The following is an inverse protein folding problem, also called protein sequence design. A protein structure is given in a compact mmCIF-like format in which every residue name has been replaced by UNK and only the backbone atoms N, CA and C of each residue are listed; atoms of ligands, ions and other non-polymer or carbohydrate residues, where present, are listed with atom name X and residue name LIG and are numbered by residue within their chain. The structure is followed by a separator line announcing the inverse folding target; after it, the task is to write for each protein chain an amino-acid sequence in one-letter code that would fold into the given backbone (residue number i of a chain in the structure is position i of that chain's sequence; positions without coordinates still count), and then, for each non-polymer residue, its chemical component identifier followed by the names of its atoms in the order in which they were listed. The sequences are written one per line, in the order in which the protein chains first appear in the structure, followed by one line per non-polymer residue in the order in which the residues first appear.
data_IF_814748489449
#
_entry.id   IF_814748489449
#
_cell.length_a   1.000
_cell.length_b   1.000
_cell.length_c   1.000
_cell.angle_alpha   90.00
_cell.angle_beta   90.00
_cell.angle_gamma   90.00
#
_symmetry.space_group_name_H-M   'P 1'
#
loop_
_entity.id
_entity.type
_entity.pdbx_description
1 polymer ?
#
# COMPACT_ATOMS: atom_id res chain seq x y z
N UNK A 1 47.60 -51.82 27.37
CA UNK A 1 48.90 -51.14 28.30
C UNK A 1 48.62 -49.92 28.70
N UNK A 2 49.01 -48.96 29.81
CA UNK A 2 48.29 -48.16 30.09
C UNK A 2 49.24 -46.61 29.21
N UNK A 3 48.93 -46.00 28.66
CA UNK A 3 49.19 -44.28 29.27
C UNK A 3 48.06 -43.53 28.54
N UNK A 4 47.12 -42.86 30.44
CA UNK A 4 46.88 -41.61 30.41
C UNK A 4 47.77 -40.58 30.39
N UNK A 5 47.59 -39.49 30.41
CA UNK A 5 48.51 -38.48 30.59
C UNK A 5 47.54 -36.94 30.79
N UNK A 6 48.11 -36.00 31.05
CA UNK A 6 47.50 -35.49 32.06
C UNK A 6 47.06 -33.77 31.52
N UNK A 7 46.11 -33.08 31.76
CA UNK A 7 45.88 -31.58 31.83
C UNK A 7 46.91 -30.77 32.04
N UNK A 8 47.32 -29.49 31.56
CA UNK A 8 47.09 -28.16 32.34
C UNK A 8 46.80 -26.73 31.27
N UNK A 9 46.46 -25.94 32.44
CA UNK A 9 46.05 -24.49 31.61
C UNK A 9 47.42 -23.23 31.38
N UNK A 10 47.64 -22.65 30.10
CA UNK A 10 48.33 -21.35 30.51
C UNK A 10 47.06 -20.24 30.30
N UNK A 11 46.55 -19.75 30.96
CA UNK A 11 45.85 -18.03 30.56
C UNK A 11 47.02 -17.07 29.70
N UNK A 12 46.54 -16.38 28.74
CA UNK A 12 47.79 -15.22 28.25
C UNK A 12 46.89 -14.22 27.33
N UNK A 13 46.67 -13.18 28.91
CA UNK A 13 45.84 -11.54 28.52
C UNK A 13 46.89 -11.51 27.75
N UNK A 14 46.18 -10.58 26.49
CA UNK A 14 46.94 -9.41 25.81
C UNK A 14 45.94 -8.33 25.72
N UNK A 15 46.31 -7.28 26.34
CA UNK A 15 45.40 -5.69 26.00
C UNK A 15 45.68 -5.31 24.57
N UNK A 16 44.47 -5.34 23.59
CA UNK A 16 45.29 -4.50 22.41
C UNK A 16 44.61 -2.78 22.84
N UNK A 17 45.69 -2.16 22.77
CA UNK A 17 45.23 -0.67 22.92
C UNK A 17 45.08 0.01 21.65
N UNK A 18 44.03 0.61 21.46
CA UNK A 18 43.03 1.48 20.72
C UNK A 18 43.71 2.99 20.29
N UNK A 19 44.58 3.03 19.57
CA UNK A 19 45.44 3.39 18.57
C UNK A 19 44.51 4.79 18.09
N UNK A 20 43.99 6.04 18.62
CA UNK A 20 43.37 6.37 18.04
C UNK A 20 43.94 7.80 16.38
N UNK A 21 43.86 7.59 15.57
CA UNK A 21 44.58 8.55 14.47
C UNK A 21 43.76 9.38 14.20
N UNK A 22 43.87 10.55 14.47
CA UNK A 22 42.98 12.20 13.87
C UNK A 22 43.57 12.39 12.77
N UNK A 23 42.56 12.70 11.94
CA UNK A 23 43.10 13.49 10.26
C UNK A 23 43.67 14.88 10.76
N UNK A 24 44.68 15.47 9.93
CA UNK A 24 44.99 16.94 10.05
C UNK A 24 43.83 17.96 9.13
N UNK A 25 44.23 19.23 10.13
CA UNK A 25 43.32 20.67 9.57
C UNK A 25 44.67 21.24 8.16
N UNK A 26 44.06 21.33 7.20
CA UNK A 26 43.90 22.15 6.00
C UNK A 26 43.40 23.86 5.97
N UNK A 27 44.54 24.57 5.99
CA UNK A 27 44.63 25.88 5.79
C UNK A 27 43.41 26.64 5.16
N UNK A 28 43.25 27.87 5.13
CA UNK A 28 42.72 28.99 4.15
C UNK A 28 43.77 29.64 3.70
N UNK A 29 43.24 30.42 2.62
CA UNK A 29 43.76 31.67 2.34
C UNK A 29 42.99 32.78 1.98
N UNK A 30 43.22 33.96 2.10
CA UNK A 30 41.82 34.92 1.89
C UNK A 30 42.11 36.27 1.28
N UNK A 31 41.30 37.23 0.76
CA UNK A 31 41.46 38.32 -0.40
C UNK A 31 40.16 37.74 -1.46
N UNK A 32 39.49 38.73 -1.77
CA UNK A 32 38.92 40.19 -1.46
C UNK A 32 40.12 40.61 -2.61
N UNK A 33 38.59 41.93 -3.39
CA UNK A 33 37.81 42.88 -3.54
C UNK A 33 37.68 43.70 -4.70
N UNK A 34 36.28 44.27 -4.64
CA UNK A 34 35.23 45.29 -3.98
C UNK A 34 34.09 45.36 -5.08
N UNK A 35 32.95 45.94 -4.32
CA UNK A 35 32.30 47.14 -4.67
C UNK A 35 31.24 47.21 -5.76
N UNK A 36 30.30 46.57 -6.26
CA UNK A 36 29.23 47.73 -6.48
C UNK A 36 27.72 47.30 -6.81
N UNK A 37 26.59 47.74 -5.51
CA UNK A 37 25.80 48.69 -5.42
C UNK A 37 24.80 49.02 -7.12
N UNK A 38 23.44 49.10 -6.31
CA UNK A 38 22.51 49.80 -6.32
C UNK A 38 21.20 49.61 -6.04
N UNK A 39 19.87 50.23 -5.65
CA UNK A 39 19.03 49.99 -4.55
C UNK A 39 17.69 50.35 -5.08
N UNK A 40 16.71 50.07 -4.67
CA UNK A 40 15.02 49.96 -4.73
C UNK A 40 14.39 49.21 -3.89
N UNK A 41 13.66 49.39 -2.75
CA UNK A 41 13.02 50.29 -2.15
C UNK A 41 11.08 50.01 -2.65
N UNK A 42 10.12 50.39 -1.76
CA UNK A 42 9.16 49.85 -0.94
C UNK A 42 7.63 50.16 -1.92
N UNK A 43 6.45 49.62 -1.66
CA UNK A 43 5.04 50.54 -2.10
C UNK A 43 4.59 51.52 -1.81
N UNK A 44 3.19 51.62 -2.23
CA UNK A 44 2.25 51.05 -1.42
C UNK A 44 1.14 51.25 -2.14
N UNK A 45 -0.32 50.72 -2.28
CA UNK A 45 -1.26 51.08 -1.63
C UNK A 45 -2.76 51.50 -3.04
N UNK A 46 -3.68 50.77 -3.03
CA UNK A 46 -5.04 50.71 -3.71
C UNK A 46 -6.13 50.03 -4.32
N UNK A 47 -7.35 50.06 -4.34
CA UNK A 47 -7.78 50.36 -3.19
C UNK A 47 -9.39 49.70 -3.21
N UNK A 48 -10.56 49.48 -3.00
CA UNK A 48 -11.87 49.64 -2.61
C UNK A 48 -12.49 48.90 -3.74
N UNK A 49 -14.17 48.10 -4.41
CA UNK A 49 -15.00 48.10 -2.79
C UNK A 49 -15.97 47.07 -3.47
N UNK A 50 -17.20 47.06 -2.49
CA UNK A 50 -18.44 46.61 -2.54
C UNK A 50 -19.30 45.87 -3.91
N UNK A 51 -20.45 45.26 -3.54
CA UNK A 51 -22.12 45.13 -3.83
C UNK A 51 -22.03 44.16 -4.76
N UNK A 52 -22.68 42.98 -4.62
CA UNK A 52 -24.46 42.98 -4.59
C UNK A 52 -24.96 43.74 -5.79
N UNK A 53 -26.01 43.49 -6.38
CA UNK A 53 -27.14 43.31 -6.77
C UNK A 53 -28.06 41.92 -7.54
N UNK A 54 -29.30 41.47 -7.12
CA UNK A 54 -29.72 40.75 -7.64
C UNK A 54 -31.11 41.52 -7.92
N UNK A 55 -32.17 40.40 -8.28
CA UNK A 55 -33.53 40.64 -8.74
C UNK A 55 -34.17 41.34 -9.46
N UNK A 56 -35.11 40.62 -10.61
CA UNK A 56 -36.37 40.71 -11.39
C UNK A 56 -36.62 41.93 -11.83
N UNK A 57 -36.65 41.88 -13.64
CA UNK A 57 -37.89 41.53 -13.95
C UNK A 57 -38.50 42.66 -14.50
N UNK A 58 -39.36 43.32 -15.17
CA UNK A 58 -40.46 43.40 -16.29
C UNK A 58 -40.72 44.27 -17.24
N UNK A 59 -41.59 43.43 -18.15
CA UNK A 59 -42.87 44.16 -19.04
C UNK A 59 -42.51 45.25 -20.00
N UNK A 60 -43.10 45.14 -21.21
CA UNK A 60 -44.17 45.65 -22.04
C UNK A 60 -45.51 44.93 -22.23
N UNK A 61 -46.94 44.74 -22.46
CA UNK A 61 -47.68 46.13 -22.50
C UNK A 61 -47.90 46.62 -23.91
N UNK A 62 -49.39 46.98 -24.50
CA UNK A 62 -50.42 47.00 -24.01
C UNK A 62 -51.34 45.91 -24.85
N UNK A 63 -52.32 45.59 -24.60
CA UNK A 63 -53.96 45.97 -24.20
C UNK A 63 -54.65 45.00 -23.51
N UNK A 64 -55.92 44.92 -23.50
CA UNK A 64 -57.10 45.66 -24.15
C UNK A 64 -58.44 45.38 -22.78
N UNK A 65 -59.64 46.19 -23.62
CA UNK A 65 -60.73 46.30 -22.62
C UNK A 65 -61.29 45.18 -23.30
N UNK A 66 -62.93 45.13 -22.63
CA UNK A 66 -63.87 45.44 -21.88
C UNK A 66 -64.52 44.89 -21.30
N UNK A 67 -65.92 44.84 -20.04
CA UNK A 67 -66.87 44.54 -19.24
C UNK A 67 -68.31 44.21 -19.01
N UNK A 68 -68.82 43.99 -18.35
CA UNK A 68 -69.98 42.51 -18.74
C UNK A 68 -71.32 43.07 -18.31
N UNK A 69 -72.00 42.09 -18.73
CA UNK A 69 -73.42 42.32 -18.39
C UNK A 69 -74.13 40.42 -17.54
N UNK A 70 -75.66 40.44 -17.13
CA UNK A 70 -75.85 38.89 -17.07
C UNK A 70 -77.34 38.96 -17.96
N UNK A 71 -78.53 38.17 -17.55
CA UNK A 71 -78.80 37.04 -18.36
C UNK A 71 -80.11 37.21 -19.38
N UNK A 72 -80.95 35.94 -19.62
CA UNK A 72 -82.10 35.81 -20.28
C UNK A 72 -82.05 34.74 -21.01
N UNK A 73 -83.45 34.15 -21.23
CA UNK A 73 -84.27 33.22 -20.56
C UNK A 73 -85.03 33.01 -22.13
N UNK A 74 -85.19 31.50 -21.95
CA UNK A 74 -86.92 30.91 -23.01
C UNK A 74 -85.94 30.26 -24.25
N UNK A 75 -85.58 28.97 -24.66
CA UNK A 75 -86.47 27.89 -24.93
C UNK A 75 -87.42 28.30 -26.24
N UNK A 76 -87.76 27.48 -26.99
CA UNK A 76 -87.81 25.93 -26.98
C UNK A 76 -87.62 25.07 -28.79
N UNK A 77 -86.97 24.02 -28.73
CA UNK A 77 -87.42 23.01 -30.07
C UNK A 77 -86.81 23.03 -31.03
N UNK A 78 -86.41 22.56 -32.05
CA UNK A 78 -86.21 20.61 -31.84
C UNK A 78 -85.82 20.41 -33.38
N UNK A 79 -85.15 18.76 -33.49
CA UNK A 79 -84.80 18.01 -34.49
C UNK A 79 -83.82 18.53 -35.51
N UNK A 80 -83.17 17.26 -35.71
CA UNK A 80 -82.16 16.84 -36.60
C UNK A 80 -81.30 17.88 -37.94
N UNK A 81 -79.64 17.44 -37.26
CA UNK A 81 -78.86 17.39 -38.16
C UNK A 81 -77.38 17.04 -37.73
N UNK A 82 -76.71 16.31 -38.58
CA UNK A 82 -75.61 15.52 -37.98
C UNK A 82 -74.08 16.28 -38.50
N UNK A 83 -73.45 17.01 -37.50
CA UNK A 83 -71.83 16.60 -37.22
C UNK A 83 -70.83 16.24 -36.59
N UNK A 84 -69.87 15.18 -37.08
CA UNK A 84 -69.21 14.25 -35.94
C UNK A 84 -67.82 15.05 -35.80
N UNK A 85 -68.16 15.43 -34.69
CA UNK A 85 -66.49 15.94 -33.69
C UNK A 85 -66.65 15.36 -32.06
N UNK A 86 -66.86 14.13 -32.00
CA UNK A 86 -66.32 13.27 -30.60
C UNK A 86 -64.56 13.42 -30.48
N UNK A 87 -64.33 14.87 -29.78
CA UNK A 87 -62.93 14.52 -29.34
C UNK A 87 -62.37 13.26 -28.40
N UNK A 88 -61.76 12.40 -28.94
CA UNK A 88 -61.24 10.89 -28.79
C UNK A 88 -60.33 10.98 -27.55
N UNK A 89 -60.47 11.64 -26.53
CA UNK A 89 -58.98 11.83 -24.96
C UNK A 89 -59.26 10.73 -24.86
N UNK A 90 -57.94 9.78 -25.78
CA UNK A 90 -57.73 8.37 -25.51
C UNK A 90 -57.09 8.00 -24.24
N UNK A 91 -57.21 7.42 -23.33
CA UNK A 91 -57.02 7.19 -22.23
C UNK A 91 -55.21 7.72 -21.39
N UNK A 92 -55.17 8.41 -20.57
CA UNK A 92 -53.77 8.27 -19.94
C UNK A 92 -52.62 7.22 -20.24
N UNK A 93 -52.90 6.00 -20.14
CA UNK A 93 -52.44 4.98 -20.08
C UNK A 93 -51.86 4.71 -21.42
N UNK A 94 -52.60 4.82 -22.53
CA UNK A 94 -51.81 5.07 -24.01
C UNK A 94 -51.02 6.36 -24.29
N UNK A 95 -50.93 7.77 -23.89
CA UNK A 95 -50.44 8.42 -23.71
C UNK A 95 -49.26 8.09 -23.14
N UNK A 96 -49.18 7.37 -21.77
CA UNK A 96 -48.54 7.63 -20.80
C UNK A 96 -47.37 6.39 -20.76
N UNK A 97 -47.45 4.91 -21.27
CA UNK A 97 -46.74 3.72 -21.78
C UNK A 97 -45.32 4.19 -22.20
N UNK A 98 -45.16 4.98 -23.09
CA UNK A 98 -43.42 5.08 -22.80
C UNK A 98 -42.59 5.60 -21.97
N UNK A 99 -43.27 5.86 -20.53
CA UNK A 99 -42.73 6.62 -19.82
C UNK A 99 -42.20 5.06 -19.29
N UNK A 100 -42.83 4.47 -19.09
CA UNK A 100 -42.60 2.91 -18.36
C UNK A 100 -41.73 2.19 -19.04
N UNK A 101 -41.87 2.14 -20.32
CA UNK A 101 -40.60 2.10 -21.41
C UNK A 101 -39.67 1.88 -20.93
N UNK A 102 -38.98 3.32 -20.94
CA UNK A 102 -37.74 4.08 -20.70
C UNK A 102 -37.55 4.10 -19.33
N UNK A 103 -38.44 3.81 -17.93
CA UNK A 103 -38.40 3.68 -16.59
C UNK A 103 -37.67 2.35 -16.57
N UNK A 104 -38.85 0.93 -17.71
CA UNK A 104 -37.86 -0.08 -17.47
C UNK A 104 -36.57 -0.65 -18.14
N UNK A 105 -36.34 0.75 -19.21
CA UNK A 105 -34.86 0.85 -19.67
C UNK A 105 -33.67 1.19 -18.84
N UNK A 106 -33.97 2.33 -18.26
CA UNK A 106 -32.91 2.94 -17.26
C UNK A 106 -32.91 2.14 -16.44
N UNK A 107 -33.58 1.48 -15.32
CA UNK A 107 -33.52 0.32 -14.23
C UNK A 107 -32.56 -0.99 -15.01
N UNK A 108 -32.89 -1.15 -16.61
CA UNK A 108 -32.11 -2.34 -17.02
C UNK A 108 -30.23 -1.80 -17.07
N UNK A 109 -30.32 -0.49 -17.85
CA UNK A 109 -28.99 0.43 -17.81
C UNK A 109 -28.14 0.67 -16.59
N UNK A 110 -29.13 0.57 -15.35
CA UNK A 110 -28.80 1.11 -14.32
C UNK A 110 -28.23 -0.43 -13.40
N UNK A 111 -28.93 -1.33 -13.28
CA UNK A 111 -28.65 -2.24 -13.08
C UNK A 111 -27.31 -3.07 -13.94
N UNK A 112 -27.71 -3.33 -15.22
CA UNK A 112 -25.77 -3.20 -16.13
C UNK A 112 -24.59 -2.61 -15.86
N UNK A 113 -24.89 -1.19 -15.51
CA UNK A 113 -23.65 -0.22 -14.15
C UNK A 113 -23.04 -0.94 -13.20
N UNK A 114 -24.13 -1.29 -12.63
CA UNK A 114 -24.05 -1.32 -11.35
C UNK A 114 -23.09 -3.50 -11.54
N UNK A 115 -24.05 -4.14 -12.12
CA UNK A 115 -22.81 -4.96 -13.00
C UNK A 115 -21.62 -5.01 -12.55
N UNK A 116 -21.63 -3.91 -13.93
CA UNK A 116 -20.01 -3.92 -14.50
C UNK A 116 -19.49 -3.36 -13.65
N UNK A 117 -19.54 -1.97 -12.92
CA UNK A 117 -18.93 -1.96 -11.78
C UNK A 117 -18.64 -2.90 -10.48
N UNK A 118 -19.46 -3.22 -10.26
CA UNK A 118 -19.16 -5.01 -8.99
C UNK A 118 -17.82 -5.62 -10.28
N UNK A 119 -18.60 -6.14 -11.18
CA UNK A 119 -17.54 -7.21 -11.71
C UNK A 119 -16.05 -6.79 -11.99
N UNK A 120 -16.16 -5.42 -12.68
CA UNK A 120 -14.56 -4.67 -12.86
C UNK A 120 -13.47 -4.42 -11.98
N UNK A 121 -14.67 -3.93 -10.74
CA UNK A 121 -14.04 -3.57 -9.48
C UNK A 121 -13.54 -4.94 -8.56
N UNK A 122 -14.48 -6.14 -8.60
CA UNK A 122 -14.02 -7.59 -8.30
C UNK A 122 -12.87 -7.90 -8.86
N UNK A 123 -12.43 -7.69 -10.29
CA UNK A 123 -11.19 -7.79 -10.94
C UNK A 123 -9.88 -7.56 -10.04
N UNK A 124 -10.47 -6.49 -9.65
CA UNK A 124 -9.07 -5.67 -8.82
C UNK A 124 -9.22 -5.67 -7.19
N UNK A 125 -10.44 -6.15 -6.64
CA UNK A 125 -10.44 -7.05 -5.07
C UNK A 125 -10.43 -8.41 -5.45
N UNK A 126 -8.88 -8.76 -5.44
CA UNK A 126 -8.37 -10.32 -5.09
C UNK A 126 -8.87 -10.61 -3.79
N UNK A 127 -10.19 -10.82 -3.40
CA UNK A 127 -10.27 -11.77 -1.94
C UNK A 127 -9.60 -13.36 -2.48
N UNK A 128 -9.19 -13.43 -1.49
CA UNK A 128 -8.56 -15.02 -1.26
C UNK A 128 -9.65 -15.54 -0.67
N UNK A 129 -10.10 -16.85 -1.12
CA UNK A 129 -11.54 -17.41 -0.52
C UNK A 129 -10.53 -17.97 0.75
N UNK A 130 -10.91 -17.46 1.97
CA UNK A 130 -10.77 -18.22 3.43
C UNK A 130 -11.45 -19.41 3.32
N UNK A 131 -11.38 -20.04 2.54
CA UNK A 131 -11.53 -22.05 2.20
C UNK A 131 -10.46 -22.32 3.59
N UNK A 132 -11.14 -23.15 4.59
CA UNK A 132 -10.28 -23.47 5.84
C UNK A 132 -9.52 -24.74 5.43
N UNK A 133 -8.82 -24.85 4.01
CA UNK A 133 -8.58 -26.46 3.57
C UNK A 133 -7.24 -25.73 3.60
N UNK A 134 -5.88 -26.74 4.59
CA UNK A 134 -4.79 -26.39 4.76
C UNK A 134 -3.72 -27.13 3.91
N UNK A 135 -3.99 -27.47 2.70
CA UNK A 135 -3.46 -27.68 1.20
C UNK A 135 -2.61 -26.76 0.84
N UNK A 136 -2.53 -25.34 1.19
CA UNK A 136 -1.29 -24.52 0.54
C UNK A 136 0.27 -25.31 0.61
N UNK A 137 0.90 -25.01 -0.44
CA UNK A 137 2.13 -25.69 -0.55
C UNK A 137 3.18 -25.23 0.71
N UNK A 138 4.06 -26.53 0.92
CA UNK A 138 5.22 -26.11 1.99
C UNK A 138 6.09 -25.43 1.55
N UNK A 139 6.38 -24.48 2.52
CA UNK A 139 7.75 -23.27 1.93
C UNK A 139 8.90 -23.89 2.51
N UNK A 140 9.63 -24.11 1.58
CA UNK A 140 11.36 -24.79 2.21
C UNK A 140 12.56 -23.91 1.74
N UNK A 141 13.85 -24.06 2.48
CA UNK A 141 14.80 -23.58 2.04
C UNK A 141 15.42 -23.36 0.67
N UNK A 142 15.86 -21.92 0.32
CA UNK A 142 15.93 -21.67 -0.70
C UNK A 142 15.02 -21.58 -2.02
N UNK A 143 13.80 -21.47 -1.40
CA UNK A 143 12.35 -21.17 -2.07
C UNK A 143 12.61 -19.58 -2.75
N UNK A 144 11.64 -19.03 -3.47
CA UNK A 144 11.49 -17.50 -3.69
C UNK A 144 10.35 -17.47 -3.59
N UNK A 145 10.19 -16.35 -3.08
CA UNK A 145 8.45 -15.66 -2.72
C UNK A 145 8.51 -14.17 -2.88
N UNK A 146 7.53 -13.72 -2.81
CA UNK A 146 6.90 -12.34 -2.34
C UNK A 146 6.23 -12.60 -1.35
N UNK A 147 6.72 -11.35 -0.28
CA UNK A 147 6.33 -11.44 1.12
C UNK A 147 5.05 -10.05 0.73
N UNK A 148 3.48 -10.19 0.55
CA UNK A 148 2.73 -9.71 0.67
C UNK A 148 1.88 -9.27 2.34
N UNK A 149 1.94 -7.69 2.67
CA UNK A 149 1.45 -7.64 3.95
C UNK A 149 -0.09 -7.81 3.56
N UNK A 150 -0.26 -8.16 4.70
CA UNK A 150 -1.87 -8.59 4.82
C UNK A 150 -2.96 -7.46 4.39
N UNK A 151 -2.62 -6.50 5.19
CA UNK A 151 -3.73 -5.37 5.07
C UNK A 151 -4.09 -4.20 4.39
N UNK A 152 -2.61 -4.27 3.56
CA UNK A 152 -2.48 -2.79 2.62
C UNK A 152 -2.59 -3.95 1.05
N UNK A 153 -2.00 -4.98 1.00
CA UNK A 153 -2.02 -5.85 0.05
C UNK A 153 -0.66 -5.56 -1.42
N UNK A 154 0.68 -4.48 -0.54
CA UNK A 154 1.49 -4.59 -0.78
C UNK A 154 2.53 -5.31 -0.76
N UNK A 155 3.20 -5.63 -1.60
CA UNK A 155 4.82 -6.94 -1.70
C UNK A 155 5.89 -5.96 -0.81
N UNK A 156 6.68 -6.68 -0.15
CA UNK A 156 7.89 -6.31 0.62
C UNK A 156 9.15 -6.40 -0.84
N UNK A 157 9.24 -5.02 -0.74
CA UNK A 157 10.65 -4.48 -2.01
C UNK A 157 11.76 -4.08 -1.61
N UNK A 158 12.79 -3.89 -2.16
CA UNK A 158 13.80 -2.87 -2.15
C UNK A 158 14.65 -3.15 -3.45
N UNK A 159 15.10 -1.43 -3.47
CA UNK A 159 15.42 -1.17 -4.79
C UNK A 159 16.73 -0.44 -4.34
N UNK A 160 17.68 0.17 -5.64
CA UNK A 160 19.15 0.44 -5.72
C UNK A 160 18.76 1.87 -4.89
N UNK A 161 18.57 1.99 -4.08
CA UNK A 161 18.53 3.34 -3.43
C UNK A 161 18.73 3.39 -2.07
N UNK A 162 19.96 4.54 -1.44
CA UNK A 162 19.71 4.51 -0.20
C UNK A 162 18.27 5.22 0.72
N UNK A 163 18.64 5.05 2.51
CA UNK A 163 17.62 5.67 2.99
C UNK A 163 18.71 7.40 3.05
N UNK A 164 18.52 8.78 2.98
CA UNK A 164 18.48 9.71 3.44
C UNK A 164 18.86 9.93 4.77
N UNK A 165 18.59 9.21 5.62
CA UNK A 165 18.06 9.25 7.21
C UNK A 165 18.93 7.89 7.94
N UNK A 166 18.61 8.26 9.17
CA UNK A 166 18.88 6.55 10.02
C UNK A 166 20.11 6.23 9.96
N UNK A 167 20.44 4.76 8.83
CA UNK A 167 21.91 4.10 8.57
C UNK A 167 22.16 4.59 7.55
N UNK A 168 21.27 4.81 6.40
CA UNK A 168 22.24 5.19 5.48
C UNK A 168 21.97 4.05 4.46
N UNK A 169 21.62 3.05 5.10
CA UNK A 169 22.05 1.88 4.15
C UNK A 169 20.95 1.54 2.71
N UNK A 170 20.45 0.80 2.06
CA UNK A 170 19.67 0.07 1.11
C UNK A 170 18.10 0.42 1.57
N UNK A 171 17.34 0.86 1.16
CA UNK A 171 16.17 1.46 1.33
C UNK A 171 14.90 -0.29 1.33
N UNK A 172 14.19 -0.91 2.22
CA UNK A 172 12.87 -1.32 2.03
C UNK A 172 11.84 -0.53 2.17
N UNK A 173 11.09 -1.35 0.86
CA UNK A 173 9.53 -0.47 1.26
C UNK A 173 8.38 -1.73 0.86
N UNK A 174 7.23 -1.11 1.03
CA UNK A 174 5.95 -2.01 0.46
C UNK A 174 5.49 -1.30 -1.11
N UNK A 175 5.92 -2.42 -2.09
CA UNK A 175 5.55 -1.93 -3.48
C UNK A 175 3.50 -2.50 -3.91
N UNK A 176 2.98 -1.41 -4.53
CA UNK A 176 2.03 -2.05 -4.70
C UNK A 176 1.97 -2.92 -6.32
N UNK A 177 2.94 -3.22 -6.72
CA UNK A 177 2.72 -4.02 -8.36
C UNK A 177 2.65 -5.30 -8.19
N UNK A 178 2.06 -6.43 -8.39
CA UNK A 178 2.07 -7.61 -8.16
C UNK A 178 3.48 -7.85 -9.27
N UNK A 179 3.24 -7.61 -10.38
CA UNK A 179 4.52 -7.91 -11.46
C UNK A 179 5.89 -6.92 -11.85
N UNK A 180 6.56 -7.19 -10.07
CA UNK A 180 7.37 -6.42 -9.67
C UNK A 180 8.72 -7.60 -9.35
N UNK A 181 9.57 -7.88 -10.29
CA UNK A 181 10.67 -8.18 -9.83
C UNK A 181 11.87 -7.89 -8.77
N UNK A 182 11.65 -6.82 -8.12
CA UNK A 182 12.35 -6.29 -7.38
C UNK A 182 11.87 -6.24 -5.72
N UNK A 183 10.63 -7.23 -5.91
CA UNK A 183 9.85 -7.79 -4.54
C UNK A 183 9.95 -9.24 -4.65
N UNK A 184 10.98 -9.62 -5.05
CA UNK A 184 11.35 -11.65 -4.66
C UNK A 184 12.76 -11.79 -3.74
N UNK A 185 12.33 -12.46 -2.56
CA UNK A 185 13.37 -12.91 -1.53
C UNK A 185 13.59 -14.22 -1.55
N UNK A 186 14.59 -14.53 -1.56
CA UNK A 186 15.04 -15.93 -1.27
C UNK A 186 15.07 -16.10 0.12
N UNK A 187 14.20 -17.49 0.35
CA UNK A 187 14.02 -17.97 2.10
C UNK A 187 15.83 -18.22 2.10
N UNK A 188 16.55 -18.19 3.50
CA UNK A 188 17.91 -18.76 3.97
C UNK A 188 17.81 -19.50 5.35
N UNK A 189 18.58 -20.33 5.50
CA UNK A 189 18.84 -20.79 7.15
C UNK A 189 19.77 -19.51 7.79
N UNK A 190 19.62 -19.50 9.07
CA UNK A 190 21.00 -19.07 9.84
C UNK A 190 22.27 -20.15 9.33
N UNK A 191 23.49 -19.15 9.25
CA UNK A 191 24.72 -20.25 9.36
C UNK A 191 24.88 -21.34 9.98
N UNK A 192 24.73 -20.90 11.10
CA UNK A 192 25.04 -21.97 12.38
C UNK A 192 23.90 -23.15 12.59
N UNK A 193 23.08 -23.13 11.66
CA UNK A 193 22.20 -24.14 11.20
C UNK A 193 22.46 -25.51 10.37
N UNK A 194 22.06 -26.70 10.55
CA UNK A 194 22.74 -27.89 9.42
C UNK A 194 21.96 -27.64 8.61
N UNK A 195 20.55 -27.00 8.63
CA UNK A 195 19.53 -26.75 7.39
C UNK A 195 19.70 -26.81 5.95
N UNK A 196 19.34 -27.53 5.34
CA UNK A 196 19.51 -27.57 3.81
C UNK A 196 18.47 -26.81 2.91
N UNK A 197 19.10 -26.77 1.50
CA UNK A 197 17.84 -26.02 0.30
C UNK A 197 16.91 -27.24 0.09
N UNK A 198 15.52 -26.91 0.17
CA UNK A 198 14.79 -27.91 0.55
C UNK A 198 13.87 -28.56 1.68
N UNK A 199 14.62 -28.10 2.66
CA UNK A 199 14.30 -28.54 4.13
C UNK A 199 13.03 -27.60 4.68
N UNK A 200 11.98 -28.31 5.46
CA UNK A 200 10.86 -27.54 5.15
C UNK A 200 11.21 -26.82 6.69
N UNK A 201 10.40 -25.68 6.74
CA UNK A 201 10.54 -24.46 7.94
C UNK A 201 9.49 -24.61 8.99
N UNK A 202 10.06 -24.32 10.07
CA UNK A 202 8.92 -24.93 11.07
C UNK A 202 8.60 -22.98 11.81
N UNK A 203 7.39 -23.38 12.52
CA UNK A 203 7.49 -22.35 13.39
C UNK A 203 8.02 -22.18 14.35
N UNK A 204 8.64 -20.93 14.82
CA UNK A 204 9.78 -20.72 15.45
C UNK A 204 11.41 -20.60 15.18
N UNK A 205 11.34 -21.42 13.73
CA UNK A 205 12.88 -21.25 13.01
C UNK A 205 13.39 -19.75 13.03
N UNK A 206 14.92 -19.39 13.04
CA UNK A 206 15.32 -18.61 12.66
C UNK A 206 15.87 -18.51 11.32
N UNK A 207 14.85 -17.66 10.28
CA UNK A 207 15.65 -17.35 8.97
C UNK A 207 16.13 -15.80 8.45
N UNK A 208 16.87 -15.76 7.37
CA UNK A 208 17.24 -14.77 6.76
C UNK A 208 16.75 -14.48 5.50
N UNK A 209 16.44 -13.20 4.91
CA UNK A 209 15.61 -12.94 3.56
C UNK A 209 16.66 -12.55 2.93
N UNK A 210 16.92 -13.08 1.53
CA UNK A 210 17.92 -12.29 0.73
C UNK A 210 17.08 -11.90 -0.43
N UNK A 211 17.32 -10.60 -0.61
CA UNK A 211 16.53 -9.65 -1.92
C UNK A 211 17.33 -10.33 -2.96
N UNK A 212 16.42 -10.93 -4.15
CA UNK A 212 17.01 -11.31 -5.35
C UNK A 212 17.87 -11.02 -6.08
N UNK A 213 17.74 -9.49 -6.52
CA UNK A 213 18.51 -8.28 -7.40
C UNK A 213 19.99 -8.17 -7.08
N UNK A 214 19.58 -7.52 -5.68
CA UNK A 214 20.38 -6.67 -5.11
C UNK A 214 21.75 -7.41 -4.39
N UNK A 215 21.25 -8.90 -4.07
CA UNK A 215 22.07 -10.01 -3.26
C UNK A 215 22.08 -9.39 -1.19
N UNK A 216 21.67 -8.40 -1.08
CA UNK A 216 21.50 -8.09 0.65
C UNK A 216 20.58 -8.66 1.06
N UNK A 217 20.65 -8.74 2.36
CA UNK A 217 19.86 -9.31 2.95
C UNK A 217 18.86 -8.45 4.02
N UNK A 218 17.44 -8.84 4.45
CA UNK A 218 17.12 -7.92 4.77
C UNK A 218 17.04 -7.69 6.47
N UNK A 219 17.47 -6.38 7.00
CA UNK A 219 18.01 -6.36 7.89
C UNK A 219 17.39 -5.72 9.12
N UNK A 220 17.64 -5.51 9.74
CA UNK A 220 16.48 -4.32 11.27
C UNK A 220 17.85 -4.12 12.23
N UNK A 221 17.89 -3.11 13.32
CA UNK A 221 18.95 -2.14 13.78
C UNK A 221 18.35 -1.52 14.88
N UNK A 222 19.20 -0.65 15.58
CA UNK A 222 18.72 0.48 16.39
C UNK A 222 18.66 2.00 15.69
N UNK A 223 18.25 1.89 14.47
CA UNK A 223 18.25 3.57 14.02
C UNK A 223 16.82 3.87 13.85
N UNK A 224 16.23 4.94 13.55
CA UNK A 224 15.00 5.61 13.34
C UNK A 224 14.68 5.54 12.18
N UNK A 225 13.08 4.63 11.71
CA UNK A 225 12.43 4.45 10.41
C UNK A 225 12.02 5.87 9.75
N UNK A 226 11.89 5.97 8.34
CA UNK A 226 12.95 7.06 8.15
C UNK A 226 10.94 8.26 8.08
N UNK A 227 10.00 7.56 8.10
CA UNK A 227 8.62 8.67 7.91
C UNK A 227 8.08 8.30 9.84
N UNK A 228 8.31 6.96 10.15
CA UNK A 228 7.29 6.84 11.72
C UNK A 228 8.18 6.84 12.65
N UNK A 229 9.59 7.11 12.43
CA UNK A 229 10.30 6.69 13.40
C UNK A 229 10.71 5.45 14.36
N UNK A 230 9.89 4.64 13.94
CA UNK A 230 9.99 2.83 14.43
C UNK A 230 11.44 2.32 14.32
N UNK A 231 11.67 1.15 14.20
CA UNK A 231 12.84 0.56 14.07
C UNK A 231 13.01 1.01 12.82
N UNK A 232 14.26 1.03 11.64
CA UNK A 232 14.44 0.76 10.63
C UNK A 232 14.40 -0.41 10.11
N UNK A 233 14.09 -0.62 9.20
CA UNK A 233 14.25 -1.67 8.31
C UNK A 233 15.03 -1.51 7.05
N UNK A 234 16.12 -1.94 6.52
CA UNK A 234 16.74 -2.06 5.30
C UNK A 234 17.22 -3.40 4.46
N UNK A 235 18.30 -3.02 3.65
CA UNK A 235 18.97 -3.75 2.81
C UNK A 235 20.42 -3.86 3.18
N UNK A 236 21.28 -4.85 3.84
CA UNK A 236 22.23 -4.98 4.15
C UNK A 236 22.98 -5.85 3.37
N UNK A 237 24.66 -6.15 3.36
CA UNK A 237 25.38 -6.59 3.30
C UNK A 237 25.12 -7.27 2.11
N UNK A 238 25.99 -8.58 1.60
CA UNK A 238 26.02 -9.47 0.35
C UNK A 238 26.16 -11.01 0.44
N UNK A 239 26.12 -11.92 -0.47
CA UNK A 239 26.40 -12.97 -0.16
C UNK A 239 27.88 -13.64 0.70
N UNK A 240 28.69 -12.36 1.06
CA UNK A 240 29.73 -12.80 1.97
C UNK A 240 29.50 -12.13 3.16
N UNK A 241 28.84 -10.79 3.38
CA UNK A 241 28.93 -10.18 4.61
C UNK A 241 27.09 -10.37 5.04
N UNK A 242 27.38 -10.89 5.83
CA UNK A 242 26.16 -11.19 6.59
C UNK A 242 26.14 -11.48 8.06
N UNK A 243 24.50 -10.64 9.11
CA UNK A 243 25.05 -10.52 10.59
C UNK A 243 23.88 -11.00 11.05
N UNK A 244 24.34 -11.14 12.90
CA UNK A 244 22.92 -11.23 13.45
C UNK A 244 21.19 -10.23 13.37
N UNK A 245 21.70 -9.21 12.63
CA UNK A 245 20.87 -7.97 11.97
C UNK A 245 19.97 -8.58 11.24
N UNK A 246 20.67 -9.66 10.21
CA UNK A 246 19.83 -10.39 9.64
C UNK A 246 18.77 -11.22 9.14
N UNK A 247 18.98 -11.79 10.82
CA UNK A 247 17.88 -12.90 11.45
C UNK A 247 16.74 -12.61 11.84
N UNK A 248 15.54 -13.15 11.04
CA UNK A 248 14.39 -13.00 11.53
C UNK A 248 14.04 -14.48 12.01
N UNK A 249 13.34 -14.69 13.24
CA UNK A 249 12.08 -15.70 13.59
C UNK A 249 10.98 -15.50 13.12
N UNK A 250 10.95 -16.54 12.12
CA UNK A 250 9.36 -16.78 12.06
C UNK A 250 8.21 -17.40 13.02
N UNK A 251 7.38 -16.91 13.11
CA UNK A 251 5.75 -16.74 14.21
C UNK A 251 4.66 -17.20 13.01
N UNK A 252 4.23 -18.23 13.02
CA UNK A 252 3.03 -18.42 12.20
C UNK A 252 2.01 -18.28 13.44
N UNK A 253 1.03 -17.61 12.46
CA UNK A 253 -0.58 -17.12 13.14
C UNK A 253 -1.47 -18.43 13.07
N UNK A 254 -2.15 -19.23 14.32
CA UNK A 254 -3.01 -20.72 14.33
C UNK A 254 -2.09 -21.62 14.78
N UNK A 255 -2.89 -22.58 13.94
CA UNK A 255 -2.24 -23.98 14.48
C UNK A 255 -1.20 -24.25 13.43
N UNK A 256 -0.48 -23.69 12.51
CA UNK A 256 0.58 -24.02 11.96
C UNK A 256 1.69 -24.29 12.28
N UNK A 257 2.11 -25.90 11.72
CA UNK A 257 3.56 -26.07 12.63
C UNK A 257 4.63 -26.10 11.44
N UNK A 258 4.41 -26.09 10.11
CA UNK A 258 5.03 -25.97 8.96
C UNK A 258 4.89 -24.15 8.20
N UNK A 259 5.32 -23.65 7.14
CA UNK A 259 5.49 -22.82 6.62
C UNK A 259 4.44 -22.73 5.92
N UNK A 260 3.87 -22.23 5.23
CA UNK A 260 3.24 -22.61 4.10
C UNK A 260 2.62 -21.39 3.07
N UNK A 261 2.39 -21.66 1.71
CA UNK A 261 1.85 -20.36 0.93
C UNK A 261 0.49 -19.88 1.78
N UNK A 262 0.08 -18.78 1.42
CA UNK A 262 -1.23 -18.16 1.75
C UNK A 262 -1.17 -17.83 3.41
N UNK A 263 -0.45 -18.83 3.99
CA UNK A 263 -0.46 -18.97 5.62
C UNK A 263 -0.05 -17.31 6.15
N UNK A 264 -0.45 -16.87 7.07
CA UNK A 264 -0.88 -15.87 8.22
C UNK A 264 0.16 -15.72 9.18
N UNK A 265 1.73 -15.28 8.09
CA UNK A 265 2.78 -15.01 9.65
C UNK A 265 2.95 -13.69 10.23
N UNK A 266 4.14 -14.03 10.93
CA UNK A 266 5.30 -12.43 11.32
C UNK A 266 6.13 -12.78 11.20
N UNK A 267 7.43 -12.05 10.91
CA UNK A 267 8.84 -12.47 11.25
C UNK A 267 9.27 -11.29 12.20
N UNK A 268 9.95 -11.88 13.25
CA UNK A 268 9.95 -11.11 14.54
C UNK A 268 11.79 -10.82 14.44
N UNK A 269 12.36 -9.91 13.96
CA UNK A 269 14.34 -9.23 14.16
C UNK A 269 14.47 -9.98 15.51
N UNK A 270 15.27 -11.06 15.42
CA UNK A 270 15.48 -11.49 16.62
C UNK A 270 16.52 -10.62 17.55
N UNK A 271 17.10 -9.69 17.45
CA UNK A 271 18.18 -8.59 17.99
C UNK A 271 17.63 -7.38 18.56
N UNK A 272 16.57 -6.63 17.60
CA UNK A 272 15.75 -6.04 18.60
C UNK A 272 14.59 -6.22 18.51
N UNK A 273 14.00 -7.28 19.02
CA UNK A 273 12.39 -7.77 18.53
C UNK A 273 11.27 -7.38 18.35
N UNK A 274 11.87 -6.57 17.27
CA UNK A 274 10.82 -5.36 16.24
C UNK A 274 10.18 -6.99 15.53
N UNK A 275 8.67 -6.86 15.40
CA UNK A 275 8.21 -7.36 14.32
C UNK A 275 8.12 -6.48 12.37
N UNK A 276 8.34 -7.12 11.84
CA UNK A 276 7.93 -6.56 10.57
C UNK A 276 6.73 -6.04 10.47
N UNK A 277 6.99 -4.74 9.86
CA UNK A 277 5.70 -3.75 10.17
C UNK A 277 5.59 -2.93 8.77
N UNK A 278 4.05 -3.23 8.33
CA UNK A 278 3.92 -1.71 6.83
C UNK A 278 2.84 -1.03 7.51
N UNK A 279 2.65 -0.44 6.62
CA UNK A 279 0.99 0.84 7.29
C UNK A 279 1.41 2.12 6.22
N UNK A 280 0.32 2.77 6.19
CA UNK A 280 -0.27 3.48 5.16
C UNK A 280 0.26 4.66 5.40
N UNK A 281 1.64 4.93 5.44
CA UNK A 281 2.47 6.14 5.33
C UNK A 281 3.04 5.39 4.22
N UNK A 282 3.15 6.90 3.10
CA UNK A 282 3.70 6.75 1.60
C UNK A 282 4.72 7.51 1.76
N UNK A 283 6.10 7.61 1.11
CA UNK A 283 7.15 7.94 0.23
C UNK A 283 6.25 9.27 -0.92
N UNK A 284 6.75 10.56 -0.67
CA UNK A 284 6.31 11.76 -1.14
C UNK A 284 7.00 11.97 -2.58
N UNK A 285 8.46 11.24 -2.40
CA UNK A 285 9.39 12.20 -3.72
C UNK A 285 10.39 11.17 -4.10
N UNK A 286 11.37 10.53 -3.73
CA UNK A 286 12.05 9.38 -4.21
C UNK A 286 10.97 8.11 -3.43
N UNK A 287 10.76 6.95 -4.57
CA UNK A 287 9.99 5.96 -4.12
C UNK A 287 8.50 6.43 -3.76
N UNK A 288 8.13 7.54 -4.81
CA UNK A 288 6.84 8.53 -4.38
C UNK A 288 5.40 7.02 -4.52
N UNK A 289 4.64 7.17 -3.53
CA UNK A 289 3.93 6.14 -3.66
C UNK A 289 4.05 4.43 -2.69
N UNK A 290 4.99 4.24 -2.37
CA UNK A 290 5.80 3.14 -1.86
C UNK A 290 5.69 3.10 -0.12
N UNK A 291 5.56 2.06 0.09
CA UNK A 291 4.99 2.49 1.47
C UNK A 291 6.10 2.44 2.58
N UNK A 292 6.00 3.16 3.89
CA UNK A 292 7.31 2.52 4.95
C UNK A 292 6.74 0.96 5.51
N UNK A 293 8.39 0.49 5.05
CA UNK A 293 8.55 -0.51 6.12
C UNK A 293 9.35 -0.30 7.32
N UNK A 294 9.22 -1.08 8.69
CA UNK A 294 9.85 -0.74 9.58
C UNK A 294 9.22 -2.24 10.86
N UNK A 295 10.59 -1.85 11.82
CA UNK A 295 10.21 -2.85 13.12
C UNK A 295 8.95 -2.04 14.08
N UNK A 296 8.36 -2.99 14.20
CA UNK A 296 7.16 -2.66 15.80
C UNK A 296 7.49 -3.73 16.45
N UNK A 297 7.46 -3.30 17.89
CA UNK A 297 7.39 -4.38 19.33
C UNK A 297 6.38 -4.84 19.67
N UNK A 298 5.48 -4.67 19.52
CA UNK A 298 3.96 -5.25 19.43
C UNK A 298 3.36 -5.81 18.21
N UNK A 299 2.79 -6.73 18.53
CA UNK A 299 2.14 -7.72 17.63
C UNK A 299 0.32 -6.55 17.21
N UNK A 300 0.13 -6.41 16.29
CA UNK A 300 -0.76 -6.02 15.75
C UNK A 300 -1.38 -6.44 14.65
N UNK A 301 -2.12 -5.42 13.68
CA UNK A 301 -2.86 -5.98 12.74
C UNK A 301 -1.92 -5.77 10.98
N UNK A 302 -0.80 -4.83 11.47
CA UNK A 302 0.20 -3.71 10.20
C UNK A 302 1.11 -4.83 10.38
N UNK A 303 1.28 -6.27 10.98
CA UNK A 303 2.36 -6.97 11.19
C UNK A 303 2.28 -8.60 11.07
N UNK A 304 1.44 -8.42 9.69
CA UNK A 304 0.86 -9.84 9.11
C UNK A 304 0.97 -9.87 7.89
N UNK A 305 1.98 -10.69 7.29
CA UNK A 305 2.17 -11.21 6.44
C UNK A 305 1.81 -12.54 5.58
N UNK A 306 1.80 -12.65 4.46
CA UNK A 306 1.86 -13.99 3.86
C UNK A 306 2.92 -13.90 2.96
N UNK A 307 2.94 -15.40 2.20
CA UNK A 307 3.74 -15.70 1.13
C UNK A 307 3.11 -16.02 -0.01
N UNK A 308 3.36 -15.81 -0.67
CA UNK A 308 2.60 -15.32 -1.92
C UNK A 308 3.70 -15.34 -3.25
N UNK A 309 3.00 -15.68 -4.17
CA UNK A 309 3.66 -15.82 -5.50
C UNK A 309 5.28 -16.10 -5.74
N UNK A 310 5.61 -17.24 -5.18
CA UNK A 310 6.73 -17.99 -5.46
C UNK A 310 6.69 -19.00 -5.72
N UNK A 311 8.11 -19.20 -6.31
CA UNK A 311 8.82 -20.64 -6.59
C UNK A 311 9.02 -21.63 -5.81
N UNK A 312 8.44 -22.27 -5.13
CA UNK A 312 8.69 -23.35 -3.96
C UNK A 312 9.42 -24.67 -4.57
N UNK A 313 10.81 -24.95 -3.47
CA UNK A 313 11.31 -26.15 -3.73
C UNK A 313 10.55 -27.01 -3.19
N UNK A 314 11.03 -28.41 -4.08
CA UNK A 314 10.57 -29.90 -3.40
C UNK A 314 11.13 -29.94 -2.09
N UNK A 315 10.05 -31.10 -0.89
CA UNK A 315 10.40 -30.94 0.35
C UNK A 315 11.16 -32.14 0.19
N UNK A 316 12.57 -32.05 0.68
CA UNK A 316 13.91 -33.31 0.72
C UNK A 316 13.65 -33.61 2.62
N UNK A 317 12.54 -34.64 1.92
CA UNK A 317 12.51 -35.79 3.00
C UNK A 317 13.48 -36.79 3.49
N UNK A 318 14.18 -36.61 4.56
CA UNK A 318 15.20 -37.63 4.71
C UNK A 318 14.77 -38.94 5.53
N UNK A 319 14.91 -39.78 4.22
CA UNK A 319 14.31 -41.07 4.80
C UNK A 319 15.80 -42.01 5.29
#
# INVERSE_FOLDING_TARGET
MYKTNHMENHYCHRLFSICIHKPPVAGTPAGGSDLRKQSAVAPPSGQQQQSNNSNVTRRRTVSSNSRPSVPTRIVYKEALGSSLETDLDLPFWQRTWFIGLLLVMALSFFGLAIFLFLTLDSDYTSTPVYAATSEGVEITYGSVLKLMHEKTRFRLHSHDVPYGSGSGQQSVTGFPNVDDANSYWIVRPSPETSAKQGDSIKSGSIIRLQHMKTRRWLHSHLHASPISGNLEVSCFGDDGNSDTGDYWRLEIEGSGKTWRQDQRIRLRHVDTLGYLHSHDKKYSRIAGGQQEVCGVREKRADNVWLAVEGVYLPVSESK
#
